data_IF_052738381370
#
_entry.id   IF_052738381370
#
_cell.length_a   1.000
_cell.length_b   1.000
_cell.length_c   1.000
_cell.angle_alpha   90.00
_cell.angle_beta   90.00
_cell.angle_gamma   90.00
#
_symmetry.space_group_name_H-M   'P 1'
#
loop_
_entity.id
_entity.type
_entity.pdbx_description
1 polymer ?
#
# COMPACT_ATOMS: atom_id res chain seq x y z
N UNK A 1 -30.35 6.11 37.17
CA UNK A 1 -29.73 6.98 36.02
C UNK A 1 -28.64 6.34 36.01
N UNK A 2 -27.95 5.52 35.27
CA UNK A 2 -26.49 4.86 34.56
C UNK A 2 -25.79 6.19 33.87
N UNK A 3 -25.01 6.49 34.94
CA UNK A 3 -23.93 7.05 34.23
C UNK A 3 -23.40 6.72 33.16
N UNK A 4 -23.52 6.62 31.77
CA UNK A 4 -22.60 5.66 30.86
C UNK A 4 -20.74 6.99 30.94
N UNK A 5 -20.04 6.14 31.34
CA UNK A 5 -18.81 6.61 31.37
C UNK A 5 -18.66 6.30 29.80
N UNK A 6 -18.30 7.76 29.49
CA UNK A 6 -17.71 8.17 28.03
C UNK A 6 -16.82 7.98 27.75
N UNK A 7 -16.13 6.91 27.19
CA UNK A 7 -14.79 6.41 26.60
C UNK A 7 -14.81 7.02 25.52
N UNK A 8 -13.30 8.44 26.09
CA UNK A 8 -12.86 9.22 25.42
C UNK A 8 -11.45 8.77 24.16
N UNK A 9 -11.41 7.57 24.14
CA UNK A 9 -10.39 6.95 23.35
C UNK A 9 -11.05 6.67 22.43
N UNK A 10 -10.75 7.76 21.04
CA UNK A 10 -11.27 7.60 20.07
C UNK A 10 -10.17 6.28 19.01
N UNK A 11 -10.67 5.15 18.32
CA UNK A 11 -10.13 4.89 17.19
C UNK A 11 -9.44 5.45 15.96
N UNK A 12 -9.69 6.53 15.71
CA UNK A 12 -9.72 7.43 14.92
C UNK A 12 -10.12 8.75 15.23
N UNK A 13 -9.62 9.67 14.94
CA UNK A 13 -10.04 10.83 15.14
C UNK A 13 -10.28 11.69 13.93
N UNK A 14 -10.29 11.09 12.40
CA UNK A 14 -10.45 11.49 10.95
C UNK A 14 -11.53 12.17 11.05
N UNK A 15 -12.44 12.28 11.48
CA UNK A 15 -13.53 13.37 11.60
C UNK A 15 -13.49 14.65 11.91
N UNK A 16 -12.04 14.62 12.71
CA UNK A 16 -11.64 16.14 13.69
C UNK A 16 -10.94 16.33 12.78
N UNK A 17 -10.00 15.91 11.85
CA UNK A 17 -9.02 16.26 11.17
C UNK A 17 -9.95 16.86 10.01
N UNK A 18 -10.62 16.04 9.46
CA UNK A 18 -11.52 16.70 8.25
C UNK A 18 -12.51 17.91 8.92
N UNK A 19 -12.88 17.81 10.12
CA UNK A 19 -13.58 19.03 10.77
C UNK A 19 -13.07 20.10 10.42
N UNK A 20 -11.46 20.31 10.30
CA UNK A 20 -10.47 20.92 10.37
C UNK A 20 -10.41 21.91 8.67
N UNK A 21 -9.93 20.84 8.46
CA UNK A 21 -9.98 21.02 6.92
C UNK A 21 -11.04 21.26 6.00
N UNK A 22 -12.55 21.32 6.32
CA UNK A 22 -13.45 21.32 5.84
C UNK A 22 -14.39 22.17 4.51
N UNK A 23 -13.33 23.48 4.42
CA UNK A 23 -13.52 24.10 3.56
C UNK A 23 -12.55 24.02 2.34
N UNK A 24 -11.46 23.56 2.54
CA UNK A 24 -10.21 23.32 1.84
C UNK A 24 -11.23 21.67 1.01
N UNK A 25 -11.25 20.95 1.58
CA UNK A 25 -12.05 19.49 1.55
C UNK A 25 -13.28 20.31 0.20
N UNK A 26 -14.37 21.14 0.86
CA UNK A 26 -15.54 21.01 -0.02
C UNK A 26 -14.60 21.96 -1.10
N UNK A 27 -13.85 22.80 -1.69
CA UNK A 27 -13.23 23.64 -2.66
C UNK A 27 -12.77 22.60 -3.37
N UNK A 28 -11.68 22.03 -2.99
CA UNK A 28 -11.47 20.58 -3.59
C UNK A 28 -11.97 19.63 -4.69
N UNK A 29 -12.89 18.92 -3.64
CA UNK A 29 -13.92 18.21 -4.36
C UNK A 29 -15.01 19.54 -5.52
N UNK A 30 -15.46 20.36 -4.94
CA UNK A 30 -15.97 21.09 -6.35
C UNK A 30 -15.18 21.44 -7.40
N UNK A 31 -13.97 21.71 -7.44
CA UNK A 31 -12.96 21.76 -8.25
C UNK A 31 -12.88 20.52 -9.19
N UNK A 32 -13.00 19.46 -8.54
CA UNK A 32 -12.95 18.01 -9.46
C UNK A 32 -14.67 17.99 -9.99
N UNK A 33 -15.46 18.15 -9.66
CA UNK A 33 -16.53 17.73 -9.67
C UNK A 33 -17.07 18.77 -10.56
N UNK A 34 -17.38 19.78 -10.55
CA UNK A 34 -17.22 21.21 -11.53
C UNK A 34 -16.68 21.70 -12.42
N UNK A 35 -15.60 20.66 -12.99
CA UNK A 35 -14.90 21.12 -13.99
C UNK A 35 -14.32 19.67 -14.93
N UNK A 36 -13.75 20.32 -15.65
CA UNK A 36 -13.59 18.99 -17.09
C UNK A 36 -13.10 17.88 -16.32
N UNK A 37 -13.47 16.35 -16.84
CA UNK A 37 -12.88 15.67 -16.74
C UNK A 37 -11.65 15.37 -16.18
N UNK A 38 -10.65 16.13 -17.19
CA UNK A 38 -9.33 16.23 -17.25
C UNK A 38 -8.78 16.41 -15.51
N UNK A 39 -9.46 17.27 -15.27
CA UNK A 39 -8.94 17.77 -13.60
C UNK A 39 -9.09 17.07 -12.48
N UNK A 40 -10.03 15.86 -12.81
CA UNK A 40 -9.86 14.85 -12.02
C UNK A 40 -8.62 13.68 -11.93
N UNK A 41 -7.99 13.66 -13.46
CA UNK A 41 -7.01 13.07 -13.56
C UNK A 41 -5.33 13.45 -13.56
N UNK A 42 -5.69 14.86 -13.41
CA UNK A 42 -4.49 16.37 -13.21
C UNK A 42 -4.21 15.88 -11.50
N UNK A 43 -5.41 16.25 -10.99
CA UNK A 43 -5.74 15.88 -9.25
C UNK A 43 -4.99 14.79 -8.94
N UNK A 44 -4.97 13.69 -9.22
CA UNK A 44 -4.87 12.20 -9.25
C UNK A 44 -3.09 12.34 -9.44
N UNK A 45 -2.87 12.61 -10.59
CA UNK A 45 -1.51 12.23 -10.73
C UNK A 45 -0.40 13.77 -9.99
N UNK A 46 -0.76 14.47 -10.03
CA UNK A 46 -0.49 15.59 -9.02
C UNK A 46 0.00 15.02 -7.28
N UNK A 47 -1.06 14.28 -6.94
CA UNK A 47 -1.34 13.47 -5.21
C UNK A 47 -0.21 12.38 -5.69
N UNK A 48 -0.05 11.26 -6.66
CA UNK A 48 0.75 10.64 -6.74
C UNK A 48 2.26 11.06 -6.91
N UNK A 49 2.27 12.20 -7.90
CA UNK A 49 4.19 12.85 -7.33
C UNK A 49 4.27 13.30 -6.28
N UNK A 50 3.55 14.01 -5.44
CA UNK A 50 3.62 14.40 -4.24
C UNK A 50 3.87 13.21 -2.96
N UNK A 51 3.12 12.29 -3.23
CA UNK A 51 3.23 11.42 -2.60
C UNK A 51 4.43 10.24 -2.79
N UNK A 52 4.60 9.96 -3.86
CA UNK A 52 6.05 9.71 -4.45
C UNK A 52 7.76 10.45 -3.97
N UNK A 53 7.50 11.74 -3.93
CA UNK A 53 8.36 12.71 -3.26
C UNK A 53 8.11 12.19 -2.15
N UNK A 54 7.08 12.21 -0.77
CA UNK A 54 7.04 12.16 0.47
C UNK A 54 7.94 10.82 0.81
N UNK A 55 7.84 9.95 0.14
CA UNK A 55 7.80 8.72 0.43
C UNK A 55 9.74 8.04 -0.10
N UNK A 56 9.93 9.30 -0.84
CA UNK A 56 11.28 8.70 -1.50
C UNK A 56 11.54 7.35 -2.64
N UNK A 57 10.02 7.64 -3.50
CA UNK A 57 10.40 6.50 -4.53
C UNK A 57 10.04 7.31 -5.77
N UNK A 58 10.26 6.82 -6.68
CA UNK A 58 10.59 7.63 -8.03
C UNK A 58 8.81 7.46 -8.96
N UNK A 59 7.84 6.49 -8.51
CA UNK A 59 6.59 6.48 -8.85
C UNK A 59 5.39 6.22 -8.15
N UNK A 60 4.36 6.46 -8.36
CA UNK A 60 3.21 6.29 -7.33
C UNK A 60 2.02 6.03 -8.26
N UNK A 61 1.28 5.01 -7.74
CA UNK A 61 -0.20 5.03 -8.55
C UNK A 61 -1.27 5.02 -7.71
N UNK A 62 -2.32 5.37 -7.65
CA UNK A 62 -3.15 5.65 -6.86
C UNK A 62 -4.76 4.25 -7.43
N UNK A 63 -5.22 3.71 -6.14
CA UNK A 63 -5.81 2.52 -5.90
C UNK A 63 -7.14 2.94 -5.47
N UNK A 64 -8.32 2.21 -5.59
CA UNK A 64 -9.15 2.40 -4.84
C UNK A 64 -9.28 1.59 -3.59
N UNK A 65 -8.20 0.87 -2.70
CA UNK A 65 -7.87 0.51 -2.03
C UNK A 65 -6.57 0.03 -1.61
N UNK A 66 -6.26 -0.17 -0.56
CA UNK A 66 -4.66 -0.89 -0.33
C UNK A 66 -5.04 -2.80 -0.75
N UNK A 67 -6.27 -2.87 -0.32
CA UNK A 67 -6.44 -5.00 -0.90
C UNK A 67 -6.26 -4.57 -2.27
N UNK A 68 -6.81 -3.65 -3.19
CA UNK A 68 -6.87 -3.94 -4.25
C UNK A 68 -5.36 -3.46 -4.72
N UNK A 69 -4.67 -2.41 -4.21
CA UNK A 69 -3.39 -2.73 -3.99
C UNK A 69 -2.45 -3.81 -4.08
N UNK A 70 -2.65 -4.68 -2.97
CA UNK A 70 -1.91 -5.75 -3.01
C UNK A 70 -2.07 -6.85 -3.87
N UNK A 71 -3.35 -6.67 -4.80
CA UNK A 71 -3.58 -7.25 -5.65
C UNK A 71 -2.95 -7.26 -6.60
N UNK A 72 -2.53 -6.00 -6.99
CA UNK A 72 -2.37 -5.74 -8.45
C UNK A 72 -0.42 -5.83 -7.91
N UNK A 73 0.06 -4.94 -6.76
CA UNK A 73 1.35 -5.42 -6.29
C UNK A 73 1.98 -6.58 -6.73
N UNK A 74 1.22 -7.83 -6.18
CA UNK A 74 1.43 -9.27 -6.20
C UNK A 74 1.72 -9.43 -7.91
N UNK A 75 0.99 -9.29 -8.17
CA UNK A 75 0.34 -9.62 -10.22
C UNK A 75 2.04 -9.06 -11.18
N UNK A 76 2.01 -7.32 -10.35
CA UNK A 76 3.17 -6.78 -11.01
C UNK A 76 4.28 -7.17 -11.02
N UNK A 77 4.39 -7.55 -9.91
CA UNK A 77 5.83 -8.78 -9.54
C UNK A 77 5.77 -9.59 -10.09
N UNK A 78 5.16 -10.27 -10.51
CA UNK A 78 5.18 -11.90 -11.27
C UNK A 78 4.31 -12.53 -10.73
N UNK A 79 3.81 -12.25 -9.37
CA UNK A 79 3.26 -13.74 -8.69
C UNK A 79 2.06 -14.71 -9.59
N UNK A 80 2.08 -15.63 -9.46
CA UNK A 80 0.90 -16.64 -10.50
C UNK A 80 0.25 -17.78 -9.30
N UNK A 81 -0.30 -18.55 -9.82
CA UNK A 81 -1.05 -19.65 -9.30
C UNK A 81 0.13 -20.77 -9.09
N UNK A 82 0.08 -21.19 -8.02
CA UNK A 82 0.95 -22.15 -6.85
C UNK A 82 1.92 -21.47 -6.38
N UNK A 83 2.56 -20.07 -7.31
CA UNK A 83 3.88 -19.54 -6.08
C UNK A 83 3.26 -19.67 -5.01
N UNK A 84 4.32 -19.34 -3.99
CA UNK A 84 4.64 -19.19 -2.38
C UNK A 84 5.08 -17.61 -2.59
N UNK A 85 4.35 -17.09 -1.39
CA UNK A 85 4.27 -15.51 -0.47
C UNK A 85 3.98 -15.92 0.57
N UNK A 86 5.52 -15.57 1.02
CA UNK A 86 6.21 -15.69 2.09
C UNK A 86 5.39 -14.18 3.27
N UNK A 87 4.11 -14.78 4.18
CA UNK A 87 3.80 -13.49 5.45
C UNK A 87 3.23 -13.69 6.46
N UNK A 88 2.58 -13.03 7.83
CA UNK A 88 2.29 -13.06 8.53
C UNK A 88 1.18 -13.23 8.89
N UNK A 89 0.73 -14.01 9.95
CA UNK A 89 -0.84 -14.68 10.26
C UNK A 89 -1.69 -13.24 11.05
N UNK A 90 -0.96 -12.77 11.85
CA UNK A 90 -1.68 -11.14 12.59
C UNK A 90 -1.30 -10.23 11.51
N UNK A 91 -2.51 -10.40 10.75
CA UNK A 91 -2.85 -9.10 9.68
C UNK A 91 -4.17 -9.15 9.58
N UNK A 92 -4.84 -7.97 8.99
CA UNK A 92 -6.08 -7.68 8.03
C UNK A 92 -6.32 -8.91 7.12
N UNK A 93 -6.95 -9.57 7.04
CA UNK A 93 -7.45 -10.54 5.63
C UNK A 93 -7.17 -10.41 4.45
N UNK A 94 -7.29 -9.28 4.69
CA UNK A 94 -6.54 -8.64 2.74
C UNK A 94 -5.40 -9.16 2.19
N UNK A 95 -4.46 -9.25 3.59
CA UNK A 95 -3.00 -9.42 3.33
C UNK A 95 -3.03 -10.85 2.79
N UNK A 96 -3.37 -11.84 3.46
CA UNK A 96 -3.86 -13.24 3.19
C UNK A 96 -4.71 -13.69 1.68
N UNK A 97 -5.90 -12.92 2.03
CA UNK A 97 -6.83 -13.13 0.92
C UNK A 97 -6.61 -12.65 -0.42
N UNK A 98 -6.10 -11.98 -1.14
CA UNK A 98 -5.20 -11.27 -2.06
C UNK A 98 -4.36 -12.29 -2.72
N UNK A 99 -3.18 -13.21 -1.85
CA UNK A 99 -2.32 -13.97 -2.29
C UNK A 99 -3.12 -15.38 -2.69
N UNK A 100 -4.44 -15.51 -1.76
CA UNK A 100 -5.55 -16.69 -2.30
C UNK A 100 -6.12 -16.82 -3.63
N UNK A 101 -6.49 -15.64 -3.60
CA UNK A 101 -7.20 -14.62 -4.50
C UNK A 101 -6.47 -15.02 -6.53
N UNK A 102 -5.29 -14.74 -5.96
CA UNK A 102 -4.51 -14.73 -7.37
C UNK A 102 -4.12 -16.68 -8.06
N UNK A 103 -4.33 -17.44 -6.22
CA UNK A 103 -4.40 -19.08 -6.88
C UNK A 103 -2.69 -19.25 -6.17
N UNK A 104 -1.96 -18.22 -5.40
CA UNK A 104 -0.94 -18.82 -4.87
C UNK A 104 -0.87 -19.14 -3.26
N UNK A 105 0.16 -19.66 -2.61
CA UNK A 105 0.31 -19.77 -1.71
C UNK A 105 0.66 -18.93 -0.61
N UNK A 106 -0.15 -18.60 0.88
CA UNK A 106 0.87 -18.01 1.74
C UNK A 106 1.50 -18.85 2.37
N UNK A 107 2.32 -18.65 3.11
CA UNK A 107 3.11 -19.29 3.70
C UNK A 107 4.05 -18.11 4.92
N UNK A 108 3.28 -18.77 6.11
CA UNK A 108 2.78 -17.90 7.23
C UNK A 108 4.20 -18.43 8.08
N UNK A 109 4.74 -17.24 8.19
CA UNK A 109 5.94 -16.91 9.16
C UNK A 109 5.57 -16.47 10.65
N UNK A 110 6.03 -16.50 11.68
CA UNK A 110 5.86 -15.83 12.83
C UNK A 110 6.23 -14.48 12.76
N UNK A 111 5.82 -14.02 14.39
CA UNK A 111 6.35 -12.35 14.56
C UNK A 111 6.86 -12.20 15.20
N UNK A 112 8.03 -11.28 15.82
CA UNK A 112 8.80 -10.72 16.79
C UNK A 112 7.36 -10.78 18.20
N UNK A 113 8.21 -11.32 19.30
CA UNK A 113 7.12 -10.90 20.23
C UNK A 113 7.58 -9.60 20.75
N UNK A 114 8.52 -8.83 20.46
CA UNK A 114 8.78 -7.17 20.64
C UNK A 114 7.73 -6.26 20.04
N UNK A 115 7.48 -6.18 18.70
CA UNK A 115 6.74 -5.36 17.94
C UNK A 115 5.52 -6.43 17.05
N UNK A 116 5.42 -7.70 16.97
CA UNK A 116 4.66 -8.23 16.42
C UNK A 116 5.06 -7.99 14.71
N UNK A 117 5.87 -6.97 14.29
CA UNK A 117 6.20 -7.51 13.06
C UNK A 117 6.89 -8.68 12.60
N UNK A 118 6.91 -9.04 11.09
CA UNK A 118 7.69 -10.47 10.85
C UNK A 118 8.56 -10.87 11.15
N UNK A 119 9.26 -11.96 11.79
CA UNK A 119 10.60 -12.44 12.09
C UNK A 119 11.37 -12.74 11.06
N UNK A 120 12.32 -12.06 10.63
CA UNK A 120 13.28 -12.27 10.01
C UNK A 120 13.99 -12.85 9.79
N UNK A 121 14.25 -13.90 10.89
CA UNK A 121 15.84 -15.14 10.96
C UNK A 121 15.04 -15.89 10.79
N UNK A 122 13.32 -16.21 10.50
CA UNK A 122 12.71 -17.14 10.39
C UNK A 122 12.44 -17.46 8.85
N UNK A 123 12.75 -16.31 8.12
CA UNK A 123 12.15 -16.54 6.49
C UNK A 123 13.03 -17.56 5.50
N UNK A 124 14.37 -17.37 6.23
CA UNK A 124 15.16 -18.27 5.26
C UNK A 124 15.19 -19.68 5.05
N UNK A 125 14.40 -20.15 6.33
CA UNK A 125 13.60 -21.22 6.38
C UNK A 125 12.56 -21.49 6.01
N UNK A 126 11.81 -20.91 5.64
CA UNK A 126 10.72 -21.06 5.01
C UNK A 126 10.58 -20.97 3.29
N UNK A 127 11.50 -20.68 2.48
CA UNK A 127 11.79 -20.77 1.00
C UNK A 127 12.15 -21.36 0.54
N UNK A 128 11.24 -21.80 -0.15
CA UNK A 128 11.12 -23.12 -0.91
C UNK A 128 11.46 -23.31 -2.79
N UNK A 129 11.06 -24.09 -3.35
CA UNK A 129 11.55 -24.09 -4.89
C UNK A 129 10.07 -22.82 -5.77
N UNK A 130 9.29 -22.94 -4.82
CA UNK A 130 8.32 -21.84 -5.03
C UNK A 130 7.96 -20.68 -5.03
N UNK A 131 8.67 -20.20 -3.79
CA UNK A 131 8.79 -19.06 -2.87
C UNK A 131 9.45 -18.06 -3.91
N UNK A 132 7.78 -16.78 -4.44
CA UNK A 132 8.73 -15.82 -5.20
C UNK A 132 8.39 -14.26 -4.37
N UNK A 133 7.99 -14.33 -3.30
CA UNK A 133 7.72 -12.92 -3.04
C UNK A 133 7.83 -13.06 -1.11
N UNK A 134 8.19 -12.16 -0.45
CA UNK A 134 8.03 -11.91 1.42
C UNK A 134 6.97 -10.86 0.99
N UNK A 135 6.23 -10.86 1.73
CA UNK A 135 4.90 -9.81 1.98
C UNK A 135 4.89 -9.47 3.54
N UNK A 136 5.61 -8.52 3.92
CA UNK A 136 5.63 -7.81 5.55
C UNK A 136 5.01 -7.09 5.62
N UNK A 137 4.25 -6.72 6.97
CA UNK A 137 3.00 -6.08 7.39
C UNK A 137 3.85 -5.02 8.29
N UNK A 138 3.44 -3.81 7.83
CA UNK A 138 3.99 -2.54 9.07
C UNK A 138 2.56 -2.83 10.48
N UNK A 139 2.71 -3.81 10.96
CA UNK A 139 1.50 -3.19 11.97
C UNK A 139 1.11 -2.44 12.76
N UNK A 140 0.34 -1.97 12.89
CA UNK A 140 0.33 -0.99 14.41
C UNK A 140 0.60 0.49 13.50
N UNK A 141 1.65 0.58 12.68
CA UNK A 141 2.22 1.70 11.84
C UNK A 141 3.94 1.19 11.80
N UNK A 142 4.39 0.44 12.86
CA UNK A 142 5.48 -0.22 13.20
C UNK A 142 6.36 -0.35 11.78
N UNK A 143 7.32 -0.20 11.69
CA UNK A 143 7.88 -0.52 9.88
C UNK A 143 8.40 -2.24 10.26
N UNK A 144 8.13 -3.14 9.79
CA UNK A 144 8.86 -4.78 9.39
C UNK A 144 10.55 -4.24 9.11
N UNK A 145 11.56 -5.08 9.79
CA UNK A 145 12.85 -4.84 9.19
C UNK A 145 13.12 -5.50 7.92
N UNK A 146 12.86 -4.26 7.11
CA UNK A 146 12.17 -4.79 5.42
C UNK A 146 13.94 -5.11 5.01
N UNK A 147 15.00 -4.10 5.30
CA UNK A 147 16.26 -3.56 5.30
C UNK A 147 16.74 -5.10 5.22
N UNK A 148 16.68 -5.68 6.36
CA UNK A 148 17.57 -7.36 6.37
C UNK A 148 16.93 -8.10 4.99
N UNK A 149 15.52 -8.09 5.06
CA UNK A 149 14.59 -8.65 4.23
C UNK A 149 14.70 -8.52 2.89
N UNK A 150 15.54 -7.61 2.44
CA UNK A 150 15.98 -7.04 1.38
C UNK A 150 17.30 -7.84 1.27
N UNK A 151 18.51 -8.18 1.70
CA UNK A 151 19.27 -8.85 1.61
C UNK A 151 19.23 -10.26 1.68
N UNK A 152 17.93 -11.04 2.09
CA UNK A 152 17.53 -12.06 1.93
C UNK A 152 16.87 -12.32 0.22
N UNK A 153 16.17 -11.55 0.11
CA UNK A 153 15.14 -11.25 -1.28
C UNK A 153 16.40 -11.36 -2.33
N UNK A 154 17.38 -10.75 -1.97
CA UNK A 154 18.31 -10.84 -2.92
C UNK A 154 19.35 -11.88 -2.94
N UNK A 155 19.26 -12.75 -2.17
CA UNK A 155 20.16 -14.33 -2.47
C UNK A 155 19.11 -15.37 -2.65
N UNK A 156 17.87 -14.91 -2.97
CA UNK A 156 16.73 -15.77 -3.23
C UNK A 156 16.03 -15.81 -4.67
N UNK A 157 16.63 -14.27 -5.42
CA UNK A 157 15.53 -13.86 -5.97
C UNK A 157 14.47 -13.57 -6.03
N UNK A 158 13.96 -12.98 -4.47
CA UNK A 158 12.63 -12.98 -4.37
C UNK A 158 12.02 -11.51 -4.57
N UNK A 159 10.92 -11.07 -4.49
CA UNK A 159 10.33 -10.15 -4.49
C UNK A 159 9.54 -9.66 -3.04
N UNK A 160 9.87 -8.39 -2.67
CA UNK A 160 9.30 -7.70 -1.40
C UNK A 160 8.25 -6.59 -1.78
N UNK A 161 6.67 -6.95 -1.08
CA UNK A 161 6.04 -6.47 -1.33
C UNK A 161 5.45 -6.07 0.25
N UNK A 162 6.01 -4.75 0.62
CA UNK A 162 5.51 -4.60 1.93
C UNK A 162 4.27 -3.54 2.00
N UNK A 163 2.98 -4.34 3.31
CA UNK A 163 2.04 -4.00 3.08
C UNK A 163 2.17 -2.79 4.68
N UNK A 164 2.20 -1.33 4.09
CA UNK A 164 1.99 -0.32 5.21
C UNK A 164 0.95 0.88 4.91
N UNK A 165 -0.05 -0.30 5.35
CA UNK A 165 -1.42 0.40 5.31
C UNK A 165 -1.80 0.95 6.45
N UNK A 166 -1.20 0.86 7.78
CA UNK A 166 -0.89 1.70 8.83
C UNK A 166 -0.04 2.77 8.98
N UNK A 167 1.22 2.29 8.04
CA UNK A 167 3.03 3.44 7.94
C UNK A 167 3.07 4.85 7.42
N UNK A 168 1.65 5.42 7.59
CA UNK A 168 1.74 6.61 6.47
C UNK A 168 2.49 7.45 7.37
N UNK A 169 3.81 7.88 6.70
CA UNK A 169 4.99 8.84 7.56
C UNK A 169 6.07 8.26 8.56
N UNK A 170 6.20 6.61 8.66
CA UNK A 170 6.88 6.12 9.55
C UNK A 170 8.19 6.33 8.41
N UNK A 171 8.95 5.63 9.43
CA UNK A 171 10.54 5.42 9.20
C UNK A 171 11.13 4.13 9.43
N UNK A 172 11.52 3.34 8.76
CA UNK A 172 12.87 2.40 9.15
C UNK A 172 14.19 2.81 8.79
N UNK A 173 14.71 2.86 10.01
CA UNK A 173 15.43 3.85 10.50
C UNK A 173 15.55 4.66 10.18
N UNK A 174 16.42 5.51 8.87
CA UNK A 174 16.72 6.76 8.31
C UNK A 174 15.48 7.05 7.02
N UNK A 175 14.99 6.10 6.61
CA UNK A 175 14.38 6.05 5.64
C UNK A 175 12.84 6.33 5.78
N UNK A 176 12.39 6.59 4.74
CA UNK A 176 10.97 6.74 4.94
C UNK A 176 10.14 5.27 4.51
N UNK A 177 9.42 4.54 5.57
CA UNK A 177 8.80 3.16 4.66
C UNK A 177 8.66 3.48 3.59
N UNK A 178 9.24 1.89 2.88
CA UNK A 178 8.39 2.07 1.23
C UNK A 178 10.12 2.20 0.12
N UNK A 179 11.23 2.38 1.30
CA UNK A 179 12.34 2.68 0.49
C UNK A 179 13.24 1.76 0.63
N UNK A 180 13.05 0.53 1.28
CA UNK A 180 13.77 -0.89 0.80
C UNK A 180 12.87 -1.98 -0.31
N UNK A 181 11.46 -1.82 -0.64
CA UNK A 181 10.67 -2.93 -1.09
C UNK A 181 10.63 -2.29 -2.30
N UNK A 182 10.28 -3.46 -3.19
CA UNK A 182 10.12 -3.58 -4.87
C UNK A 182 8.65 -2.69 -5.03
N UNK A 183 7.58 -3.00 -4.40
CA UNK A 183 6.63 -2.07 -4.38
C UNK A 183 5.98 -2.38 -2.81
N UNK A 184 5.54 -0.66 -2.10
CA UNK A 184 4.97 -0.84 -0.71
C UNK A 184 3.70 -0.48 -1.29
N UNK A 185 2.65 -0.94 -0.52
CA UNK A 185 1.12 -0.03 -0.41
C UNK A 185 0.63 0.27 0.74
N UNK A 186 -0.05 1.58 0.40
CA UNK A 186 -0.44 2.54 1.61
C UNK A 186 -2.13 2.37 1.25
N UNK A 187 -2.55 2.29 2.47
CA UNK A 187 -4.15 2.35 2.33
C UNK A 187 -4.43 3.94 2.88
N UNK A 188 -5.67 4.60 1.99
CA UNK A 188 -6.46 6.20 2.83
C UNK A 188 -7.78 5.65 3.28
N UNK A 189 -8.08 4.21 3.57
CA UNK A 189 -9.08 4.40 4.36
C UNK A 189 -9.35 5.08 5.62
N UNK A 190 -10.49 5.66 5.86
CA UNK A 190 -10.92 6.70 6.77
C UNK A 190 -10.33 6.63 8.14
N UNK A 191 -9.83 5.38 8.34
CA UNK A 191 -9.48 5.08 9.77
C UNK A 191 -8.22 5.08 9.77
N UNK A 192 -6.88 5.29 8.68
CA UNK A 192 -6.13 4.82 8.51
C UNK A 192 -5.23 6.58 9.12
N UNK A 193 -3.85 6.74 9.34
CA UNK A 193 -3.47 7.85 9.39
C UNK A 193 -3.50 8.88 8.57
N UNK A 194 -3.52 8.89 7.35
CA UNK A 194 -3.72 9.41 6.41
C UNK A 194 -5.40 9.10 5.65
N UNK A 195 -6.45 9.35 6.52
CA UNK A 195 -7.28 8.87 5.79
C UNK A 195 -8.38 9.91 4.88
N UNK A 196 -8.80 9.40 3.95
CA UNK A 196 -9.71 10.02 3.07
C UNK A 196 -11.15 9.99 3.37
N UNK A 197 -12.04 10.68 2.03
CA UNK A 197 -13.27 10.48 3.11
C UNK A 197 -13.93 9.49 2.10
N UNK A 198 -13.46 7.96 1.84
CA UNK A 198 -14.12 6.86 1.40
C UNK A 198 -12.96 6.01 1.46
N UNK A 199 -12.39 5.09 0.61
CA UNK A 199 -11.86 4.32 0.57
C UNK A 199 -10.87 4.95 -0.42
N UNK A 200 -9.49 4.22 -0.23
CA UNK A 200 -8.54 4.45 -1.27
C UNK A 200 -7.32 3.93 -1.09
N UNK A 201 -6.37 3.97 -1.79
CA UNK A 201 -4.55 3.44 -1.77
C UNK A 201 -3.98 4.18 -2.77
N UNK A 202 -2.19 3.53 -2.38
CA UNK A 202 -1.38 4.10 -3.51
C UNK A 202 -0.47 2.73 -3.29
N UNK A 203 0.14 3.03 -4.70
CA UNK A 203 1.52 1.94 -4.55
C UNK A 203 2.82 2.43 -4.72
N UNK A 204 3.61 2.37 -4.68
CA UNK A 204 4.89 3.51 -4.49
C UNK A 204 6.13 2.23 -5.40
N UNK A 205 6.87 2.58 -6.05
CA UNK A 205 7.89 2.14 -6.45
C UNK A 205 9.25 2.86 -7.24
N UNK A 206 10.19 2.73 -7.05
CA UNK A 206 11.32 3.17 -8.04
C UNK A 206 11.73 2.31 -8.93
N UNK A 207 11.12 0.65 -9.31
CA UNK A 207 11.41 -0.15 -10.49
C UNK A 207 10.33 0.29 -11.46
N UNK A 208 10.95 0.95 -12.56
CA UNK A 208 9.91 1.19 -14.20
C UNK A 208 9.43 0.24 -15.04
N UNK A 209 9.85 -0.94 -14.69
CA UNK A 209 8.88 -2.35 -14.93
C UNK A 209 7.66 -2.68 -14.33
N UNK A 210 8.12 -2.60 -13.00
CA UNK A 210 7.05 -3.06 -12.02
C UNK A 210 5.90 -1.51 -12.10
N UNK A 211 6.36 -0.37 -12.31
CA UNK A 211 5.34 0.84 -12.70
C UNK A 211 4.61 0.97 -13.23
N UNK A 212 5.22 0.23 -14.72
CA UNK A 212 4.67 -0.22 -15.76
C UNK A 212 3.59 -1.22 -15.77
N UNK A 213 3.52 -2.26 -14.98
CA UNK A 213 2.92 -3.22 -14.79
C UNK A 213 1.63 -3.10 -14.03
N UNK A 214 2.07 -1.98 -12.69
CA UNK A 214 1.18 -1.52 -11.81
C UNK A 214 0.31 -0.23 -12.81
N UNK A 215 0.47 0.33 -13.52
CA UNK A 215 -0.34 1.30 -14.75
C UNK A 215 -1.34 0.42 -15.34
N UNK A 216 -0.97 -0.53 -15.99
CA UNK A 216 -1.50 -1.79 -17.09
C UNK A 216 -3.00 -2.33 -16.41
N UNK A 217 -2.27 -2.74 -15.03
CA UNK A 217 -3.39 -3.48 -14.13
C UNK A 217 -4.36 -2.57 -13.84
N UNK A 218 -4.24 -1.15 -13.82
CA UNK A 218 -5.03 -0.41 -12.65
C UNK A 218 -5.88 0.14 -13.89
N UNK A 219 -5.72 0.45 -14.80
CA UNK A 219 -6.20 1.47 -16.70
C UNK A 219 -6.26 0.24 -17.55
N UNK A 220 -7.26 -0.97 -17.33
CA UNK A 220 -7.96 -1.23 -18.43
C UNK A 220 -6.81 -2.45 -19.26
N UNK A 221 -6.17 -2.56 -18.48
CA UNK A 221 -4.80 -3.47 -19.64
C UNK A 221 -4.26 -2.60 -20.71
N UNK A 222 -4.21 -1.15 -20.65
CA UNK A 222 -3.31 -0.15 -21.40
C UNK A 222 -2.37 0.73 -20.95
N UNK A 223 -1.79 1.05 -21.69
CA UNK A 223 -0.36 2.15 -20.69
C UNK A 223 -1.58 3.34 -21.14
N UNK A 224 -1.28 4.14 -20.35
CA UNK A 224 -2.57 5.38 -20.26
C UNK A 224 -1.93 6.50 -20.97
N UNK A 225 -1.87 6.55 -22.52
CA UNK A 225 -1.25 7.71 -23.25
C UNK A 225 -2.22 8.97 -22.95
N UNK A 226 -1.21 10.24 -23.43
CA UNK A 226 -1.55 11.71 -22.94
C UNK A 226 -3.33 11.73 -24.32
N UNK A 227 -3.05 10.93 -25.19
CA UNK A 227 -4.66 10.89 -25.70
C UNK A 227 -5.47 10.01 -25.25
N UNK A 228 -5.26 9.52 -24.36
CA UNK A 228 -6.41 8.69 -23.97
C UNK A 228 -7.02 9.70 -22.65
N UNK A 229 -6.46 10.68 -22.11
CA UNK A 229 -6.89 11.53 -21.18
C UNK A 229 -7.77 12.71 -21.80
N UNK A 230 -9.47 12.44 -21.70
CA UNK A 230 -10.52 13.18 -22.31
C UNK A 230 -9.82 14.63 -21.76
N UNK A 231 -9.52 15.31 -23.17
CA UNK A 231 -9.33 16.45 -23.80
C UNK A 231 -10.74 17.64 -23.26
N UNK A 232 -11.19 17.86 -22.45
CA UNK A 232 -12.63 18.61 -21.95
C UNK A 232 -12.58 19.64 -22.99
N UNK A 233 -13.83 19.56 -23.83
CA UNK A 233 -14.33 20.35 -24.51
C UNK A 233 -15.45 21.53 -23.26
#
# INVERSE_FOLDING_TARGET
MTTQTEFRVLRSRAYETHGTLRDDIMDAVAQVIFNPISQGYRTREAFEAQFAQAVGQRYAVGVHSATIGLLVALRACGISPGDEVITVANSDISTTGVIRHLGAVPVLCDVLESDYTLNVDLVEALITSKTRAVLPVDLHGHPADVRRLRDIANRHDLKIIEDAALAQGAHDYDKPVGAYADVTVFSFAPVKPLGSVGNGGMLVTSDEEIHSGLRLYTYYGHAPTKEDIPVGH
#
